data_IF_891109938551
#
_entry.id   IF_891109938551
#
_cell.length_a   1.000
_cell.length_b   1.000
_cell.length_c   1.000
_cell.angle_alpha   90.00
_cell.angle_beta   90.00
_cell.angle_gamma   90.00
#
_symmetry.space_group_name_H-M   'P 1'
#
loop_
_entity.id
_entity.type
_entity.pdbx_description
1 polymer ?
#
# COMPACT_ATOMS: atom_id res chain seq x y z
N UNK A 1 -6.92 13.59 -10.44
CA UNK A 1 -6.22 12.82 -9.39
C UNK A 1 -6.05 11.03 -9.47
N UNK A 2 -7.04 10.47 -9.75
CA UNK A 2 -6.98 9.05 -10.47
C UNK A 2 -5.91 9.23 -11.13
N UNK A 3 -5.49 9.54 -12.42
CA UNK A 3 -4.66 9.42 -13.38
C UNK A 3 -3.50 9.73 -12.52
N UNK A 4 -2.62 10.82 -11.58
CA UNK A 4 -1.87 10.61 -10.96
C UNK A 4 -1.54 9.94 -10.18
N UNK A 5 -2.43 8.99 -9.40
CA UNK A 5 -2.35 8.24 -8.22
C UNK A 5 -1.67 6.91 -8.97
N UNK A 6 -2.57 6.32 -10.01
CA UNK A 6 -1.90 5.60 -10.93
C UNK A 6 -0.38 5.53 -11.85
N UNK A 7 0.13 6.75 -12.22
CA UNK A 7 1.41 7.29 -12.56
C UNK A 7 2.15 7.26 -11.72
N UNK A 8 2.22 7.78 -10.05
CA UNK A 8 2.64 7.71 -8.85
C UNK A 8 3.41 6.08 -8.22
N UNK A 9 2.08 5.36 -8.33
CA UNK A 9 1.77 3.67 -8.52
C UNK A 9 3.02 3.23 -9.11
N UNK A 10 3.23 3.72 -10.07
CA UNK A 10 4.11 2.60 -11.22
C UNK A 10 5.47 3.34 -10.74
N UNK A 11 5.95 4.53 -11.16
CA UNK A 11 6.87 5.64 -11.10
C UNK A 11 7.13 6.23 -9.94
N UNK A 12 6.44 6.06 -8.91
CA UNK A 12 7.43 6.84 -7.72
C UNK A 12 8.00 6.32 -7.11
N UNK A 13 9.53 7.36 -6.75
CA UNK A 13 10.80 6.85 -6.73
C UNK A 13 11.80 6.75 -8.08
N UNK A 14 11.34 6.41 -9.27
CA UNK A 14 12.12 6.29 -10.43
C UNK A 14 12.23 8.43 -10.79
N UNK A 15 13.21 8.44 -11.20
CA UNK A 15 13.86 9.73 -11.69
C UNK A 15 13.74 10.28 -13.06
N UNK A 16 12.19 10.09 -13.68
CA UNK A 16 12.34 10.31 -14.34
C UNK A 16 10.83 11.32 -15.19
N UNK A 17 11.03 12.30 -15.67
CA UNK A 17 9.93 13.14 -16.66
C UNK A 17 8.66 12.84 -16.99
N UNK A 18 7.69 13.20 -16.20
CA UNK A 18 6.26 11.56 -17.38
C UNK A 18 5.32 13.32 -17.86
N UNK A 19 5.25 13.12 -19.66
CA UNK A 19 4.20 13.54 -20.09
C UNK A 19 2.24 12.77 -19.07
N UNK A 20 1.81 13.37 -18.25
CA UNK A 20 0.77 12.81 -18.17
C UNK A 20 -0.34 12.79 -18.94
N UNK A 21 -0.34 13.46 -19.93
CA UNK A 21 -1.34 13.12 -21.29
C UNK A 21 -1.06 12.22 -21.96
N UNK A 22 0.17 11.35 -21.60
CA UNK A 22 0.15 10.08 -23.08
C UNK A 22 -0.70 8.71 -21.90
N UNK A 23 -1.09 7.70 -21.79
CA UNK A 23 -1.51 6.63 -21.72
C UNK A 23 -0.45 5.91 -20.86
N UNK A 24 -0.77 5.56 -19.69
CA UNK A 24 0.16 4.56 -18.87
C UNK A 24 0.66 3.69 -19.55
N UNK A 25 -0.28 2.81 -20.08
CA UNK A 25 0.67 1.63 -21.16
C UNK A 25 2.03 1.79 -22.12
N UNK A 26 1.58 3.04 -22.69
CA UNK A 26 3.23 3.93 -23.40
C UNK A 26 4.15 4.36 -22.27
N UNK A 27 4.10 4.97 -21.48
CA UNK A 27 4.80 5.63 -20.47
C UNK A 27 5.48 4.05 -19.95
N UNK A 28 4.76 3.22 -19.57
CA UNK A 28 5.59 1.59 -18.97
C UNK A 28 6.24 1.05 -19.73
N UNK A 29 6.38 0.93 -21.27
CA UNK A 29 6.95 0.79 -22.43
C UNK A 29 7.87 1.27 -22.55
N UNK A 30 7.81 3.11 -22.27
CA UNK A 30 8.85 3.96 -23.31
C UNK A 30 10.13 3.81 -21.97
N UNK A 31 9.54 4.37 -20.36
CA UNK A 31 10.46 4.77 -18.98
C UNK A 31 10.46 3.50 -18.72
N UNK A 32 10.31 2.33 -18.38
CA UNK A 32 10.41 0.71 -18.08
C UNK A 32 11.13 -0.16 -18.32
N UNK A 33 9.75 -0.57 -19.56
CA UNK A 33 10.17 -1.97 -20.76
C UNK A 33 11.35 -2.30 -21.14
N UNK A 34 11.61 -0.83 -22.38
CA UNK A 34 12.61 -0.38 -23.27
C UNK A 34 13.73 -0.15 -22.58
N UNK A 35 13.89 0.80 -21.19
CA UNK A 35 15.04 0.82 -20.54
C UNK A 35 15.55 -0.32 -19.67
N UNK A 36 14.82 -1.65 -19.66
CA UNK A 36 14.74 -3.01 -18.78
C UNK A 36 16.43 -2.91 -18.54
N UNK A 37 17.35 -2.84 -19.42
CA UNK A 37 18.78 -3.43 -19.16
C UNK A 37 19.00 -2.41 -18.15
N UNK A 38 19.16 -0.99 -18.51
CA UNK A 38 19.82 -0.45 -17.34
C UNK A 38 19.13 0.08 -15.79
N UNK A 39 17.91 -0.53 -15.93
CA UNK A 39 17.15 -0.36 -14.58
C UNK A 39 17.46 -1.72 -13.61
N UNK A 40 17.94 -2.87 -14.76
CA UNK A 40 18.02 -3.90 -14.13
C UNK A 40 19.31 -3.72 -13.56
N UNK A 41 20.03 -3.32 -13.86
CA UNK A 41 21.93 -2.76 -13.80
C UNK A 41 21.49 -2.51 -12.17
N UNK A 42 20.80 -1.66 -12.61
CA UNK A 42 20.65 -0.44 -11.24
C UNK A 42 20.10 -1.08 -10.19
N UNK A 43 18.78 -2.25 -10.33
CA UNK A 43 18.22 -2.49 -9.21
C UNK A 43 19.59 -3.67 -8.71
N UNK A 44 20.22 -4.49 -9.64
CA UNK A 44 21.12 -5.79 -9.50
C UNK A 44 22.17 -5.19 -8.84
N UNK A 45 23.17 -4.06 -8.56
CA UNK A 45 23.76 -3.23 -7.73
C UNK A 45 23.07 -2.72 -6.51
N UNK A 46 21.96 -2.28 -6.67
CA UNK A 46 21.11 -1.85 -5.03
C UNK A 46 21.28 -3.06 -4.27
N UNK A 47 20.58 -4.65 -4.90
CA UNK A 47 19.98 -5.69 -4.37
C UNK A 47 21.62 -6.61 -4.41
N UNK A 48 22.63 -6.08 -4.72
CA UNK A 48 23.72 -6.87 -4.67
C UNK A 48 23.95 -7.90 -5.41
N UNK A 49 23.18 -8.09 -6.68
CA UNK A 49 22.66 -9.08 -7.11
C UNK A 49 22.13 -10.91 -6.48
N UNK A 50 21.68 -10.63 -5.69
CA UNK A 50 21.45 -11.53 -4.17
C UNK A 50 20.37 -12.20 -4.72
N UNK A 51 20.34 -13.90 -5.67
CA UNK A 51 19.01 -14.27 -5.71
C UNK A 51 18.10 -14.21 -4.77
N UNK A 52 18.53 -14.73 -3.56
CA UNK A 52 17.83 -14.64 -2.25
C UNK A 52 16.41 -13.36 -1.94
N UNK A 53 17.12 -12.29 -2.18
CA UNK A 53 16.56 -11.34 -2.17
C UNK A 53 15.84 -11.01 -3.60
N UNK A 54 16.22 -10.81 -4.50
CA UNK A 54 14.78 -11.32 -5.37
C UNK A 54 14.01 -12.16 -5.13
N UNK A 55 13.89 -13.25 -4.68
CA UNK A 55 13.23 -14.24 -4.52
C UNK A 55 11.94 -13.63 -2.98
N UNK A 56 12.74 -13.11 -1.98
CA UNK A 56 11.73 -12.27 -1.03
C UNK A 56 10.98 -10.77 -1.58
N UNK A 57 11.69 -10.18 -2.61
CA UNK A 57 11.31 -8.76 -2.68
C UNK A 57 10.03 -9.45 -3.90
N UNK A 58 9.92 -10.55 -4.57
CA UNK A 58 9.31 -11.09 -5.39
C UNK A 58 7.78 -11.40 -4.38
N UNK A 59 8.27 -12.12 -3.18
CA UNK A 59 7.12 -12.65 -2.49
C UNK A 59 6.17 -11.76 -1.80
N UNK A 60 7.17 -10.50 -1.59
CA UNK A 60 6.39 -9.54 -0.56
C UNK A 60 5.66 -8.33 -1.95
N UNK A 61 5.81 -8.22 -3.14
CA UNK A 61 5.49 -7.63 -4.08
C UNK A 61 4.05 -7.28 -4.17
N UNK A 62 3.10 -8.38 -4.34
CA UNK A 62 1.54 -8.97 -3.87
C UNK A 62 1.09 -9.80 -3.10
N UNK A 63 0.15 -9.89 -2.80
CA UNK A 63 -0.54 -10.90 -1.78
C UNK A 63 -0.16 -10.03 -0.41
N UNK A 64 -0.71 -10.49 0.56
CA UNK A 64 -0.81 -10.30 1.84
C UNK A 64 0.32 -9.66 2.57
N UNK A 65 1.50 -9.80 2.11
CA UNK A 65 2.83 -9.01 2.22
C UNK A 65 3.22 -9.86 4.08
N UNK A 66 2.89 -10.56 4.78
CA UNK A 66 3.37 -11.22 5.73
C UNK A 66 4.72 -11.55 5.86
N UNK A 67 5.76 -11.39 6.85
CA UNK A 67 6.70 -11.89 6.45
C UNK A 67 6.58 -13.47 5.94
N UNK A 68 5.85 -14.00 6.99
CA UNK A 68 5.50 -15.67 7.31
C UNK A 68 5.15 -16.11 5.68
N UNK A 69 4.11 -15.51 5.24
CA UNK A 69 4.09 -16.15 3.81
C UNK A 69 4.57 -15.55 2.87
N UNK A 70 5.05 -14.50 2.82
CA UNK A 70 6.36 -14.15 1.86
C UNK A 70 7.58 -15.06 1.77
N UNK A 71 7.93 -15.75 2.85
CA UNK A 71 9.17 -16.17 2.73
C UNK A 71 8.77 -17.64 2.23
N UNK A 72 7.26 -17.99 2.45
CA UNK A 72 6.56 -19.21 1.95
C UNK A 72 6.81 -19.31 0.57
N UNK A 73 6.21 -17.99 -0.09
CA UNK A 73 6.02 -18.19 -1.68
C UNK A 73 7.58 -17.73 -2.32
N UNK A 74 8.83 -17.41 -1.66
CA UNK A 74 9.80 -17.08 -1.82
C UNK A 74 10.36 -18.64 -1.64
N UNK A 75 10.06 -19.48 -1.33
CA UNK A 75 10.68 -20.57 -0.92
C UNK A 75 12.24 -20.54 -0.03
N UNK A 76 12.02 -19.74 1.04
CA UNK A 76 13.07 -19.73 2.06
C UNK A 76 12.59 -19.81 3.22
N UNK A 77 13.82 -20.94 4.25
CA UNK A 77 13.39 -20.93 5.55
C UNK A 77 13.60 -19.67 6.69
N UNK A 78 12.58 -19.34 7.44
CA UNK A 78 12.07 -18.24 8.57
C UNK A 78 13.31 -17.47 9.06
N UNK A 79 14.18 -18.20 9.33
CA UNK A 79 15.20 -17.40 9.92
C UNK A 79 16.28 -16.57 9.05
N UNK A 80 15.86 -17.49 7.84
CA UNK A 80 17.38 -16.78 6.53
C UNK A 80 16.56 -15.53 5.94
N UNK A 81 14.78 -15.79 5.62
CA UNK A 81 14.38 -14.82 5.36
C UNK A 81 14.19 -13.60 6.41
N UNK A 82 14.30 -13.32 7.57
CA UNK A 82 14.37 -12.48 8.83
C UNK A 82 16.06 -11.58 8.37
N UNK A 83 16.93 -12.33 8.13
CA UNK A 83 18.16 -11.98 7.90
C UNK A 83 18.06 -11.34 6.47
N UNK A 84 17.50 -11.51 5.73
CA UNK A 84 17.45 -11.05 4.21
C UNK A 84 16.36 -9.62 4.66
N UNK A 85 15.55 -9.45 5.68
CA UNK A 85 14.74 -8.14 5.27
C UNK A 85 15.62 -7.58 6.35
N UNK A 86 16.45 -7.69 7.36
CA UNK A 86 17.56 -6.95 7.82
C UNK A 86 18.41 -6.29 6.87
N UNK A 87 18.86 -6.80 6.16
CA UNK A 87 19.65 -6.50 5.00
C UNK A 87 18.83 -5.67 4.06
N UNK A 88 17.68 -5.59 4.09
CA UNK A 88 17.03 -5.27 3.01
C UNK A 88 16.82 -4.07 3.56
N UNK A 89 15.96 -3.67 4.81
CA UNK A 89 15.73 -2.31 5.26
C UNK A 89 17.20 -1.60 5.31
N UNK A 90 18.35 -2.16 6.12
CA UNK A 90 19.72 -1.63 5.51
C UNK A 90 19.87 -0.71 4.28
N UNK A 91 19.68 -1.52 3.52
CA UNK A 91 19.47 -1.23 2.05
C UNK A 91 18.13 0.47 1.60
N UNK A 92 17.40 0.26 2.79
CA UNK A 92 15.88 0.96 2.42
C UNK A 92 15.67 0.40 1.34
N UNK A 93 15.46 -0.61 1.03
CA UNK A 93 14.46 -1.02 -0.54
C UNK A 93 13.05 -1.37 0.17
N UNK A 94 13.33 -2.35 1.77
CA UNK A 94 11.53 -2.20 2.27
C UNK A 94 12.05 -1.80 3.66
N UNK A 95 10.72 -1.61 4.39
CA UNK A 95 10.59 -1.29 5.85
C UNK A 95 9.86 -2.21 6.14
N UNK A 96 9.73 -2.38 7.60
CA UNK A 96 8.70 -3.29 8.20
C UNK A 96 7.42 -2.60 8.63
N UNK A 97 6.10 -3.23 8.81
CA UNK A 97 5.07 -2.27 9.22
C UNK A 97 4.09 -3.71 9.81
N UNK A 98 4.12 -3.16 11.63
CA UNK A 98 3.74 -3.48 12.18
C UNK A 98 2.38 -3.11 12.56
N UNK A 99 1.73 -4.44 13.49
CA UNK A 99 0.08 -3.64 13.58
C UNK A 99 -0.02 -2.85 14.70
N UNK A 100 -0.93 -2.11 14.61
CA UNK A 100 -0.85 -0.98 16.05
C UNK A 100 -1.80 -1.41 16.78
N UNK A 101 -1.65 -2.39 17.71
CA UNK A 101 -2.33 -3.49 18.24
C UNK A 101 -2.15 -2.40 19.75
N UNK A 102 -1.37 -1.94 20.21
CA UNK A 102 -0.95 -0.98 21.25
C UNK A 102 -1.95 0.02 21.39
N UNK A 103 -2.94 0.81 20.11
CA UNK A 103 -3.81 1.59 20.44
C UNK A 103 -5.30 0.56 20.54
N UNK A 104 -5.17 -1.01 20.87
CA UNK A 104 -6.29 -1.52 21.23
C UNK A 104 -6.20 -1.75 22.75
N UNK A 105 -7.70 -1.62 23.73
CA UNK A 105 -7.86 -2.52 24.57
C UNK A 105 -7.72 -4.01 24.81
N UNK A 106 -7.00 -4.99 23.76
CA UNK A 106 -6.65 -6.03 23.45
C UNK A 106 -5.22 -6.59 23.92
N UNK A 107 -4.83 -6.78 25.39
CA UNK A 107 -3.75 -6.66 25.59
C UNK A 107 -3.20 -8.41 25.32
N UNK A 108 -4.04 -9.16 24.52
CA UNK A 108 -3.59 -10.52 24.18
C UNK A 108 -2.23 -10.08 22.91
N UNK A 109 -1.63 -10.98 23.44
CA UNK A 109 -0.21 -10.77 22.42
C UNK A 109 -0.74 -11.27 20.87
N UNK A 110 -0.75 -10.32 20.07
CA UNK A 110 -1.22 -10.40 18.61
C UNK A 110 -0.09 -10.95 18.04
N UNK A 111 0.00 -12.30 17.83
CA UNK A 111 0.89 -13.72 17.39
C UNK A 111 0.80 -13.12 15.37
N UNK A 112 0.31 -12.08 15.10
CA UNK A 112 0.32 -11.95 13.62
C UNK A 112 1.62 -11.70 13.22
N UNK A 113 2.15 -12.19 11.83
CA UNK A 113 3.74 -11.33 11.70
C UNK A 113 3.11 -10.29 11.08
N UNK A 114 4.58 -9.52 11.00
CA UNK A 114 4.56 -7.88 10.32
C UNK A 114 4.55 -7.96 9.20
N UNK A 115 4.20 -6.91 8.39
CA UNK A 115 4.10 -7.02 7.11
C UNK A 115 5.39 -6.05 6.68
N UNK A 116 5.72 -5.86 5.17
CA UNK A 116 6.47 -5.36 4.47
C UNK A 116 6.25 -4.38 3.58
N UNK A 117 6.22 -3.62 3.21
CA UNK A 117 6.49 -2.24 2.81
C UNK A 117 7.94 -1.65 1.46
N UNK A 118 7.45 -1.74 0.45
CA UNK A 118 8.63 -1.35 -0.37
C UNK A 118 8.70 0.45 -0.16
N UNK A 119 9.96 0.62 0.06
CA UNK A 119 10.32 2.18 0.36
C UNK A 119 9.97 2.60 -0.91
N UNK A 120 9.71 2.62 -2.51
CA UNK A 120 9.41 3.00 -3.46
C UNK A 120 8.29 2.24 -4.06
N UNK A 121 7.52 3.03 -4.77
CA UNK A 121 6.19 2.41 -5.27
C UNK A 121 6.41 1.78 -6.76
N UNK A 122 7.45 2.55 -7.46
CA UNK A 122 8.19 1.54 -8.61
C UNK A 122 9.54 0.47 -8.18
N UNK A 123 10.24 0.32 -7.11
CA UNK A 123 10.69 -0.81 -6.79
C UNK A 123 9.45 -1.92 -6.55
N UNK A 124 8.41 -1.77 -5.79
CA UNK A 124 7.47 -2.85 -5.84
C UNK A 124 6.44 -3.22 -7.06
N UNK A 125 6.54 -2.21 -7.68
CA UNK A 125 5.80 -2.52 -9.66
C UNK A 125 6.73 -3.20 -10.22
N UNK A 126 8.16 -3.27 -9.87
CA UNK A 126 9.56 -3.49 -10.68
C UNK A 126 9.08 -5.27 -10.41
N UNK A 127 9.12 -5.50 -8.82
CA UNK A 127 9.20 -6.71 -8.73
C UNK A 127 7.77 -7.62 -8.53
N UNK A 128 7.02 -6.86 -9.22
CA UNK A 128 5.09 -7.34 -9.30
C UNK A 128 5.38 -7.73 -10.48
N UNK A 129 5.66 -6.80 -11.23
CA UNK A 129 5.25 -6.62 -12.99
C UNK A 129 6.52 -6.96 -14.12
N UNK A 130 7.93 -6.81 -13.38
CA UNK A 130 8.73 -6.71 -14.58
C UNK A 130 9.70 -7.85 -14.33
N UNK A 131 10.17 -7.96 -12.93
CA UNK A 131 10.87 -9.38 -12.56
C UNK A 131 10.63 -10.20 -13.14
N UNK A 132 9.53 -10.84 -12.76
CA UNK A 132 8.87 -12.06 -12.92
C UNK A 132 9.26 -12.66 -13.85
N UNK A 133 8.68 -11.43 -15.20
CA UNK A 133 8.09 -11.83 -16.85
C UNK A 133 10.04 -11.14 -17.38
N UNK A 134 10.64 -10.96 -17.14
CA UNK A 134 12.21 -10.93 -17.76
C UNK A 134 12.27 -11.22 -18.92
N UNK A 135 12.24 -12.75 -18.99
CA UNK A 135 12.47 -13.67 -20.31
C UNK A 135 11.43 -13.22 -21.30
N UNK A 136 10.42 -12.54 -21.39
CA UNK A 136 9.63 -12.24 -22.31
C UNK A 136 10.39 -10.83 -22.74
N UNK A 137 10.39 -9.79 -21.50
CA UNK A 137 10.40 -8.63 -21.79
C UNK A 137 12.16 -8.03 -22.48
N UNK A 138 12.94 -9.25 -22.41
CA UNK A 138 14.52 -9.07 -22.72
C UNK A 138 14.30 -9.44 -24.37
N UNK A 139 13.18 -9.84 -25.03
CA UNK A 139 13.12 -10.39 -25.98
C UNK A 139 12.20 -9.27 -26.92
N UNK A 140 10.95 -8.32 -26.20
CA UNK A 140 10.65 -7.13 -26.24
C UNK A 140 9.25 -7.57 -26.64
N UNK A 141 8.88 -8.76 -25.96
CA UNK A 141 7.59 -9.34 -25.91
C UNK A 141 7.14 -9.11 -24.63
N UNK A 142 5.74 -7.77 -24.42
CA UNK A 142 5.81 -7.27 -23.65
C UNK A 142 4.66 -7.50 -22.73
N UNK A 143 3.59 -8.64 -23.34
CA UNK A 143 2.15 -8.76 -23.40
C UNK A 143 1.82 -9.15 -22.02
N UNK A 144 3.00 -10.58 -21.55
CA UNK A 144 2.48 -11.04 -20.07
C UNK A 144 2.75 -10.20 -19.11
N UNK A 145 3.87 -9.14 -19.10
CA UNK A 145 3.70 -8.30 -18.06
C UNK A 145 2.67 -7.19 -18.22
N UNK A 146 1.77 -6.89 -18.72
CA UNK A 146 0.57 -5.99 -19.11
C UNK A 146 -0.28 -7.16 -18.28
N UNK A 147 -0.71 -8.21 -18.63
CA UNK A 147 -1.86 -9.25 -18.80
C UNK A 147 -1.72 -9.37 -16.85
N UNK A 148 -0.65 -9.46 -16.99
CA UNK A 148 0.18 -9.95 -14.84
C UNK A 148 -0.53 -8.26 -14.12
N UNK A 149 0.17 -7.40 -14.88
CA UNK A 149 -0.43 -6.01 -14.40
C UNK A 149 -2.11 -5.54 -14.13
N UNK A 150 -2.61 -6.09 -15.19
CA UNK A 150 -4.19 -5.98 -15.31
C UNK A 150 -4.50 -7.00 -14.55
N UNK A 151 -4.70 -8.03 -14.59
CA UNK A 151 -4.69 -8.85 -13.28
C UNK A 151 -4.76 -8.86 -11.69
N UNK A 152 -3.92 -8.07 -11.68
CA UNK A 152 -3.30 -7.36 -9.76
C UNK A 152 -3.42 -5.80 -10.15
N UNK A 153 -4.22 -5.26 -10.86
CA UNK A 153 -3.45 -3.74 -10.77
C UNK A 153 -4.57 -3.37 -9.69
N UNK A 154 -6.08 -4.04 -9.20
CA UNK A 154 -7.14 -3.12 -8.58
C UNK A 154 -5.99 -3.34 -6.94
N UNK A 155 -5.52 -4.86 -6.44
CA UNK A 155 -4.61 -5.35 -5.35
C UNK A 155 -3.51 -4.36 -5.05
N UNK A 156 -2.68 -4.15 -6.40
CA UNK A 156 -1.81 -3.39 -6.46
C UNK A 156 -1.62 -1.71 -5.97
N UNK A 157 -2.45 -0.96 -6.80
CA UNK A 157 -3.10 0.10 -6.41
C UNK A 157 -3.95 0.33 -5.13
N UNK A 158 -4.37 -0.57 -4.24
CA UNK A 158 -5.58 -0.55 -3.62
C UNK A 158 -3.87 0.07 -1.68
N UNK A 159 -3.28 -0.66 -2.07
CA UNK A 159 -1.86 -0.16 -1.34
C UNK A 159 -1.63 0.90 -1.29
N UNK A 160 -1.05 1.54 -2.55
CA UNK A 160 -1.10 3.21 -2.84
C UNK A 160 -1.98 3.99 -2.44
N UNK A 161 -2.75 3.54 -2.50
CA UNK A 161 -4.03 4.62 -2.10
C UNK A 161 -4.26 4.79 -0.76
N UNK A 162 -4.06 3.32 -0.24
CA UNK A 162 -4.52 3.35 0.90
C UNK A 162 -3.15 4.26 1.93
N UNK A 163 -1.89 3.93 1.37
CA UNK A 163 -0.51 4.73 1.93
C UNK A 163 -0.44 6.70 1.13
N UNK A 164 -1.46 6.66 0.60
CA UNK A 164 -0.93 8.41 0.36
C UNK A 164 -2.84 8.54 0.66
N UNK A 165 -3.82 7.78 1.67
CA UNK A 165 -4.54 8.27 2.70
C UNK A 165 -4.10 8.25 3.70
N UNK A 166 -3.17 7.63 4.65
CA UNK A 166 -2.62 7.97 5.71
C UNK A 166 -1.80 9.44 5.27
N UNK A 167 -0.82 10.11 4.51
CA UNK A 167 -0.65 10.95 4.34
C UNK A 167 -1.21 12.02 4.28
N UNK A 168 -2.24 12.04 3.47
CA UNK A 168 -3.66 12.87 3.93
C UNK A 168 -3.85 13.19 4.98
N UNK A 169 -3.99 12.37 5.93
CA UNK A 169 -4.92 12.51 7.09
C UNK A 169 -3.43 13.37 7.55
N UNK A 170 -2.24 13.13 8.02
CA UNK A 170 -1.02 13.95 8.45
C UNK A 170 -0.98 14.99 8.19
N UNK A 171 -1.11 15.29 6.67
CA UNK A 171 -1.51 16.60 6.19
C UNK A 171 -2.39 17.48 6.53
N UNK A 172 -3.67 17.03 6.99
CA UNK A 172 -4.51 18.03 7.14
C UNK A 172 -5.14 18.06 8.34
N UNK A 173 -4.73 17.10 9.18
CA UNK A 173 -4.76 17.59 10.86
C UNK A 173 -3.75 18.19 11.76
N UNK A 174 -3.54 19.45 11.47
CA UNK A 174 -2.78 20.64 11.44
C UNK A 174 -2.94 21.12 13.14
N UNK A 175 -4.03 21.38 13.11
CA UNK A 175 -4.61 21.87 14.70
C UNK A 175 -4.09 20.67 16.13
N UNK A 176 -4.61 19.58 15.66
CA UNK A 176 -4.27 18.26 15.86
C UNK A 176 -3.36 17.25 15.80
N UNK A 177 -1.90 17.39 15.74
CA UNK A 177 -1.07 16.54 14.49
C UNK A 177 -1.23 15.24 15.10
N UNK A 178 -0.58 14.57 13.78
CA UNK A 178 -1.04 13.08 13.77
C UNK A 178 0.49 12.40 14.85
N UNK A 179 0.14 12.08 16.15
CA UNK A 179 1.43 11.65 16.64
C UNK A 179 1.50 10.56 16.19
N UNK A 180 0.34 9.58 15.48
CA UNK A 180 0.68 7.92 14.62
C UNK A 180 -0.12 7.75 13.76
N UNK A 181 0.05 6.68 12.90
CA UNK A 181 -0.73 6.52 12.08
C UNK A 181 -0.22 4.98 11.32
N UNK A 182 -0.82 3.90 11.46
CA UNK A 182 -0.34 2.98 10.54
C UNK A 182 -2.22 2.09 10.50
N UNK A 183 -1.77 0.52 10.23
CA UNK A 183 -2.81 -0.04 10.24
C UNK A 183 -2.93 -1.58 11.31
N UNK A 184 -4.43 -1.49 11.39
CA UNK A 184 -4.49 -2.67 12.98
C UNK A 184 -4.56 -4.21 12.00
N UNK A 185 -4.28 -5.62 12.15
CA UNK A 185 -4.11 -6.35 11.41
C UNK A 185 -4.09 -8.08 13.11
N UNK A 186 -5.13 -8.61 12.87
CA UNK A 186 -4.83 -9.78 13.42
C UNK A 186 -5.19 -10.93 12.76
N UNK A 187 -5.42 -12.19 13.21
CA UNK A 187 -5.90 -13.21 12.25
C UNK A 187 -7.44 -13.07 11.82
N UNK A 188 -8.53 -12.24 11.85
CA UNK A 188 -9.75 -12.05 11.81
C UNK A 188 -10.05 -10.92 11.32
N UNK A 189 -9.31 -9.59 11.61
CA UNK A 189 -9.49 -8.46 11.69
C UNK A 189 -8.47 -7.43 11.11
N UNK A 190 -8.62 -6.59 10.15
CA UNK A 190 -8.04 -6.17 9.46
C UNK A 190 -8.60 -4.59 9.84
N UNK A 191 -7.47 -3.57 9.78
CA UNK A 191 -8.34 -2.16 9.79
C UNK A 191 -7.30 -1.69 8.72
N UNK A 192 -7.40 -0.84 7.86
CA UNK A 192 -6.36 -0.16 6.64
C UNK A 192 -6.05 1.33 7.93
N UNK A 193 -6.90 1.81 8.47
CA UNK A 193 -6.21 3.31 8.43
C UNK A 193 -6.74 3.23 10.38
N UNK A 194 -5.77 3.04 11.24
CA UNK A 194 -5.65 3.53 12.70
C UNK A 194 -4.64 4.39 13.01
N UNK A 195 -5.52 5.49 13.63
CA UNK A 195 -4.06 7.01 13.90
C UNK A 195 -4.97 7.36 15.47
N UNK A 196 -3.31 8.16 16.14
CA UNK A 196 -3.82 8.79 16.90
C UNK A 196 -3.05 10.01 17.16
N UNK A 197 -3.87 11.26 18.00
CA UNK A 197 -3.61 12.62 17.61
C UNK A 197 -2.84 12.66 19.11
N UNK A 198 -2.12 13.83 18.88
CA UNK A 198 -1.30 14.61 20.02
C UNK A 198 -2.08 14.66 21.49
N UNK A 199 -3.04 15.40 20.96
CA UNK A 199 -4.46 15.30 22.18
C UNK A 199 -4.84 14.08 22.81
N UNK A 200 -4.30 13.15 22.04
CA UNK A 200 -5.17 11.40 21.98
C UNK A 200 -6.75 10.78 21.99
N UNK A 201 -7.19 12.03 20.89
CA UNK A 201 -8.03 11.35 19.73
C UNK A 201 -7.61 10.07 18.52
N UNK A 202 -8.47 9.50 18.66
CA UNK A 202 -8.65 8.06 17.83
C UNK A 202 -9.33 8.19 16.54
N UNK A 203 -8.69 8.04 15.37
CA UNK A 203 -9.02 7.68 14.12
C UNK A 203 -8.81 6.69 13.89
N UNK A 204 -10.16 6.31 13.45
CA UNK A 204 -10.42 4.84 12.62
C UNK A 204 -11.08 4.82 11.43
N UNK A 205 -10.48 4.60 10.01
CA UNK A 205 -10.55 4.33 9.17
C UNK A 205 -11.07 3.36 7.84
N UNK A 206 -11.46 3.73 6.49
CA UNK A 206 -11.49 2.28 5.45
C UNK A 206 -10.90 3.39 4.22
N UNK A 207 -9.74 2.50 3.36
CA UNK A 207 -9.38 3.12 2.18
C UNK A 207 -10.03 2.10 0.89
N UNK A 208 -10.71 2.27 0.14
CA UNK A 208 -11.26 1.52 -0.52
C UNK A 208 -10.76 2.20 -2.57
N UNK A 209 -10.04 1.35 -3.20
CA UNK A 209 -9.49 1.82 -4.31
C UNK A 209 -10.73 0.75 -5.25
N UNK A 210 -11.71 0.88 -5.09
CA UNK A 210 -12.49 -0.06 -5.90
C UNK A 210 -13.59 0.58 -7.03
N UNK A 211 -14.16 -0.06 -8.04
CA UNK A 211 -14.82 0.32 -8.65
C UNK A 211 -15.93 0.23 -8.76
N UNK A 212 -16.52 0.10 -7.23
CA UNK A 212 -17.81 0.60 -6.69
C UNK A 212 -17.74 1.29 -5.49
N UNK A 213 -19.15 1.99 -5.38
CA UNK A 213 -19.45 3.02 -4.30
C UNK A 213 -19.62 2.34 -2.84
N UNK A 214 -18.35 2.76 -2.02
CA UNK A 214 -18.98 2.30 -0.97
C UNK A 214 -20.11 2.71 -0.03
N UNK A 215 -20.60 1.84 0.76
CA UNK A 215 -21.84 2.06 1.24
C UNK A 215 -21.76 1.95 2.18
N UNK A 216 -22.63 2.39 3.45
CA UNK A 216 -23.48 2.02 4.76
C UNK A 216 -22.66 1.14 5.36
N UNK A 217 -23.01 -0.53 5.09
CA UNK A 217 -22.35 -1.72 5.72
C UNK A 217 -20.70 -1.41 5.96
N UNK A 218 -19.76 -0.24 5.27
CA UNK A 218 -18.66 -0.08 5.48
C UNK A 218 -18.45 0.37 7.38
N UNK A 219 -19.47 1.41 7.41
CA UNK A 219 -19.33 2.28 8.65
C UNK A 219 -19.77 1.04 10.00
N UNK A 220 -20.91 -0.09 10.17
CA UNK A 220 -21.29 -0.91 10.55
C UNK A 220 -20.14 -2.07 10.64
N UNK A 221 -19.64 -2.41 9.71
CA UNK A 221 -17.92 -3.42 9.84
C UNK A 221 -17.11 -2.44 10.80
N UNK A 222 -16.64 -1.14 10.30
CA UNK A 222 -15.52 -0.38 11.25
C UNK A 222 -16.09 -0.59 12.93
N UNK A 223 -17.30 -0.45 13.02
CA UNK A 223 -18.12 -0.31 14.17
C UNK A 223 -18.30 -1.68 14.85
N UNK A 224 -18.16 -2.80 13.94
CA UNK A 224 -18.12 -3.94 14.92
C UNK A 224 -16.80 -4.71 14.99
N UNK A 225 -15.88 -3.74 14.40
CA UNK A 225 -14.43 -4.13 14.69
C UNK A 225 -14.28 -3.19 15.91
N UNK A 226 -14.38 -2.06 16.24
CA UNK A 226 -14.26 -1.45 17.60
C UNK A 226 -15.30 -1.75 18.60
N UNK A 227 -16.03 -2.41 18.70
CA UNK A 227 -16.47 -2.82 19.84
C UNK A 227 -15.67 -4.29 19.98
N UNK A 228 -15.50 -5.03 18.84
CA UNK A 228 -14.46 -5.82 19.19
C UNK A 228 -12.69 -5.75 20.13
N UNK A 229 -12.40 -4.68 19.63
CA UNK A 229 -11.10 -3.96 19.67
C UNK A 229 -11.14 -3.29 20.86
N UNK A 230 -12.59 -2.67 21.75
CA UNK A 230 -12.56 -2.07 22.56
C UNK A 230 -12.05 -0.81 22.22
N UNK A 231 -12.21 -0.26 20.99
CA UNK A 231 -11.62 1.41 20.31
C UNK A 231 -12.78 2.10 20.43
N UNK A 232 -13.16 3.21 20.88
CA UNK A 232 -14.10 4.28 21.17
C UNK A 232 -13.35 5.45 19.92
N UNK A 233 -13.90 5.56 18.50
CA UNK A 233 -13.02 6.79 17.56
C UNK A 233 -13.80 8.24 18.19
N UNK A 234 -13.06 8.87 18.08
CA UNK A 234 -13.35 10.79 18.08
C UNK A 234 -13.81 10.69 16.28
N UNK A 235 -13.15 10.19 15.06
CA UNK A 235 -13.59 10.06 13.85
C UNK A 235 -13.54 8.66 13.12
N UNK A 236 -14.03 8.76 12.41
CA UNK A 236 -14.77 7.77 11.41
C UNK A 236 -14.58 8.18 10.02
N UNK A 237 -12.86 7.88 9.49
CA UNK A 237 -12.71 8.69 8.18
C UNK A 237 -12.90 7.58 6.89
N UNK A 238 -13.67 7.77 5.52
CA UNK A 238 -13.98 6.98 4.42
C UNK A 238 -12.91 7.43 3.37
N UNK A 239 -12.21 6.71 2.72
CA UNK A 239 -11.65 7.28 1.46
C UNK A 239 -11.77 6.16 0.48
N UNK A 240 -12.43 6.76 -0.85
CA UNK A 240 -13.14 5.72 -1.72
C UNK A 240 -12.61 6.19 -3.28
N UNK A 241 -11.77 5.71 -3.90
CA UNK A 241 -12.20 5.81 -5.36
C UNK A 241 -13.44 6.14 -6.11
N UNK A 242 -14.33 5.25 -6.39
CA UNK A 242 -15.28 5.66 -6.86
C UNK A 242 -17.03 6.36 -5.82
N UNK A 243 -16.52 6.92 -5.21
CA UNK A 243 -16.95 8.16 -4.16
C UNK A 243 -17.97 6.89 -3.09
N UNK A 244 -19.32 7.52 -2.82
CA UNK A 244 -20.15 6.75 -1.76
C UNK A 244 -21.83 6.91 -2.27
N UNK A 245 -22.61 6.06 -2.06
CA UNK A 245 -23.76 5.80 -1.77
C UNK A 245 -24.36 7.35 -1.31
N UNK A 246 -25.84 7.43 -1.78
CA UNK A 246 -26.46 8.82 -1.62
C UNK A 246 -26.64 7.99 -0.05
N UNK A 247 -27.29 6.98 0.61
CA UNK A 247 -27.18 6.65 2.06
C UNK A 247 -26.41 6.72 2.44
N UNK A 248 -25.09 6.69 2.46
CA UNK A 248 -23.86 6.94 3.08
C UNK A 248 -23.60 8.62 3.19
N UNK A 249 -23.99 8.97 2.07
CA UNK A 249 -23.34 10.58 2.07
C UNK A 249 -24.92 11.33 2.97
N UNK A 250 -25.81 10.68 3.06
CA UNK A 250 -27.00 11.32 3.89
C UNK A 250 -26.81 11.37 5.55
N UNK A 251 -25.86 9.87 5.88
CA UNK A 251 -25.39 9.82 7.25
C UNK A 251 -25.18 11.26 7.75
N UNK A 252 -25.56 11.94 9.11
CA UNK A 252 -25.25 13.04 9.63
C UNK A 252 -25.02 12.38 10.78
N UNK A 253 -23.47 12.08 11.15
CA UNK A 253 -22.68 11.74 12.48
C UNK A 253 -21.12 12.61 12.43
N UNK A 254 -21.50 13.22 13.92
CA UNK A 254 -20.42 14.18 14.32
C UNK A 254 -18.85 13.09 14.19
N UNK A 255 -18.10 13.43 13.54
CA UNK A 255 -16.57 12.72 13.76
C UNK A 255 -16.35 11.86 12.32
N UNK A 256 -17.88 11.94 11.29
CA UNK A 256 -17.93 10.86 10.28
C UNK A 256 -17.28 11.85 8.92
N UNK A 257 -16.08 11.82 8.17
CA UNK A 257 -15.33 12.59 7.27
C UNK A 257 -15.22 11.48 6.01
N UNK A 258 -16.28 11.83 4.82
CA UNK A 258 -15.77 11.24 3.34
C UNK A 258 -15.21 11.78 2.22
N UNK A 259 -13.80 10.89 2.22
CA UNK A 259 -12.56 11.41 1.32
C UNK A 259 -13.28 10.47 -0.22
N UNK A 260 -13.14 11.44 -1.37
CA UNK A 260 -12.87 10.82 -2.74
C UNK A 260 -11.15 10.99 -2.83
N UNK A 261 -10.96 10.13 -3.84
CA UNK A 261 -9.59 9.95 -4.57
C UNK A 261 -9.47 11.43 -4.89
N UNK A 262 -10.42 12.55 -5.29
CA UNK A 262 -10.16 13.92 -5.32
C UNK A 262 -9.99 14.33 -4.30
N UNK A 263 -9.87 14.24 -3.03
CA UNK A 263 -9.44 15.10 -1.82
C UNK A 263 -7.73 15.14 -1.80
N UNK A 264 -7.28 14.03 -2.39
CA UNK A 264 -5.86 13.31 -2.19
C UNK A 264 -4.95 14.50 -2.89
N UNK A 265 -5.56 16.01 -4.02
CA UNK A 265 -5.09 17.09 -4.56
C UNK A 265 -4.55 17.61 -3.24
N UNK A 266 -5.07 18.12 -2.37
CA UNK A 266 -4.37 18.46 -1.03
C UNK A 266 -2.99 17.84 -0.96
N UNK A 267 -2.23 16.73 -1.37
CA UNK A 267 -0.82 16.65 -1.37
C UNK A 267 0.04 17.20 -2.48
N UNK A 268 -0.62 17.93 -3.01
CA UNK A 268 -0.04 18.16 -4.58
C UNK A 268 0.34 19.56 -4.61
N UNK A 269 1.40 20.21 -4.14
CA UNK A 269 1.95 21.64 -3.17
C UNK A 269 2.56 21.84 -4.90
#
# INVERSE_FOLDING_TARGET
METAVNYFAVFGGLDVKLDMSKPLRSLIIRHILNEYYDIQDHIAKLTKNSAPYHKVLTGIALGDRRTNSSFKRADIEYEEGIKIIYELEELEIVKTETSMDHLTNQFEENDSSDKLLFTTPFLRFWFAFVSPVYRGIKRGEFDESFERFNNYQLEFMDLIFEQLCHEYVKATFVEDEIEEIGRYWDEKLDINLLAQTVSGKVIIGSCKYTNSKVKKSEINRLKDICEKLEITPDFVMLFSKSGFTNELKSEKKDGLKLYTVKSLKALII
#
